data_IF_737884861778
#
_entry.id   IF_737884861778
#
_cell.length_a   1.000
_cell.length_b   1.000
_cell.length_c   1.000
_cell.angle_alpha   90.00
_cell.angle_beta   90.00
_cell.angle_gamma   90.00
#
_symmetry.space_group_name_H-M   'P 1'
#
loop_
_entity.id
_entity.type
_entity.pdbx_description
1 polymer ?
#
# COMPACT_ATOMS: atom_id res chain seq x y z
N UNK A 1 -39.98 -25.53 -71.40
CA UNK A 1 -38.64 -25.04 -71.22
C UNK A 1 -38.41 -24.10 -70.49
N UNK A 2 -37.89 -24.11 -69.50
CA UNK A 2 -37.57 -22.54 -68.89
C UNK A 2 -38.72 -21.95 -67.74
N UNK A 3 -38.22 -22.59 -66.59
CA UNK A 3 -37.25 -21.68 -65.40
C UNK A 3 -37.57 -20.34 -65.40
N UNK A 4 -38.10 -19.85 -63.68
CA UNK A 4 -37.41 -20.04 -62.59
C UNK A 4 -38.52 -19.52 -61.49
N UNK A 5 -39.53 -20.05 -60.71
CA UNK A 5 -39.15 -20.02 -59.53
C UNK A 5 -39.10 -18.98 -58.27
N UNK A 6 -39.38 -18.40 -57.77
CA UNK A 6 -40.13 -17.66 -56.53
C UNK A 6 -38.78 -17.35 -55.28
N UNK A 7 -39.50 -16.32 -54.62
CA UNK A 7 -38.70 -16.05 -53.68
C UNK A 7 -37.78 -15.46 -53.10
N UNK A 8 -37.80 -13.83 -53.15
CA UNK A 8 -37.24 -12.78 -52.12
C UNK A 8 -37.42 -13.62 -50.52
N UNK A 9 -36.59 -13.81 -50.16
CA UNK A 9 -36.41 -13.20 -48.92
C UNK A 9 -35.36 -12.57 -48.39
N UNK A 10 -35.08 -11.02 -48.09
CA UNK A 10 -34.29 -10.36 -47.24
C UNK A 10 -33.01 -11.31 -46.53
N UNK A 11 -32.45 -11.28 -46.70
CA UNK A 11 -31.43 -12.02 -45.87
C UNK A 11 -30.22 -11.29 -45.42
N UNK A 12 -30.80 -9.70 -44.64
CA UNK A 12 -30.80 -9.27 -43.63
C UNK A 12 -29.80 -10.25 -42.87
N UNK A 13 -28.50 -10.79 -42.86
CA UNK A 13 -27.52 -11.35 -41.85
C UNK A 13 -27.16 -10.15 -41.09
N UNK A 14 -28.51 -9.73 -40.20
CA UNK A 14 -27.98 -9.34 -38.66
C UNK A 14 -26.60 -9.49 -38.48
N UNK A 15 -25.97 -8.64 -38.64
CA UNK A 15 -24.59 -8.27 -37.49
C UNK A 15 -25.11 -7.50 -36.34
N UNK A 16 -25.70 -9.30 -35.60
CA UNK A 16 -25.77 -8.80 -33.99
C UNK A 16 -24.03 -9.00 -33.67
N UNK A 17 -23.70 -7.66 -33.93
CA UNK A 17 -22.47 -7.37 -32.59
C UNK A 17 -23.11 -7.80 -31.46
N UNK A 18 -23.21 -9.40 -31.11
CA UNK A 18 -22.89 -9.53 -29.29
C UNK A 18 -21.69 -8.25 -28.91
N UNK A 19 -22.24 -7.44 -28.40
CA UNK A 19 -21.71 -6.41 -27.55
C UNK A 19 -21.49 -7.62 -26.27
N UNK A 20 -20.60 -8.15 -26.28
CA UNK A 20 -19.98 -9.27 -24.87
C UNK A 20 -19.96 -7.92 -23.70
N UNK A 21 -20.78 -8.14 -23.39
CA UNK A 21 -20.58 -7.51 -21.79
C UNK A 21 -19.69 -8.02 -21.41
N UNK A 22 -18.29 -7.15 -21.18
CA UNK A 22 -17.29 -7.82 -20.52
C UNK A 22 -17.64 -7.63 -18.71
N UNK A 23 -18.58 -8.39 -18.37
CA UNK A 23 -18.54 -8.58 -16.92
C UNK A 23 -17.01 -8.38 -16.30
N UNK A 24 -16.11 -8.92 -16.67
CA UNK A 24 -15.10 -9.15 -16.32
C UNK A 24 -14.82 -7.73 -15.32
N UNK A 25 -14.12 -7.97 -14.09
CA UNK A 25 -13.44 -6.71 -13.50
C UNK A 25 -12.82 -7.25 -11.94
N UNK A 26 -12.27 -6.34 -11.20
CA UNK A 26 -11.78 -7.08 -9.82
C UNK A 26 -13.05 -7.55 -9.06
N UNK A 27 -12.98 -8.90 -8.57
CA UNK A 27 -14.36 -9.61 -7.45
C UNK A 27 -13.64 -9.17 -6.30
N UNK A 28 -12.62 -8.66 -6.30
CA UNK A 28 -12.29 -8.79 -4.79
C UNK A 28 -12.45 -7.71 -3.68
N UNK A 29 -12.84 -7.55 -2.83
CA UNK A 29 -13.26 -6.28 -2.08
C UNK A 29 -12.18 -5.96 -1.29
N UNK A 30 -11.06 -6.42 -1.15
CA UNK A 30 -10.00 -5.35 -0.61
C UNK A 30 -9.01 -4.78 -1.94
N UNK A 31 -9.59 -5.14 -2.77
CA UNK A 31 -8.85 -3.94 -4.70
C UNK A 31 -9.33 -2.57 -3.97
N UNK A 32 -8.10 -1.70 -4.57
CA UNK A 32 -8.93 -0.39 -4.96
C UNK A 32 -9.79 -0.42 -5.61
N UNK A 33 -9.73 -1.54 -6.85
CA UNK A 33 -10.45 -1.25 -8.30
C UNK A 33 -11.48 -2.26 -8.06
N UNK A 34 -12.15 -3.08 -6.91
CA UNK A 34 -13.45 -3.12 -7.20
C UNK A 34 -14.38 -3.41 -7.46
N UNK A 35 -14.81 -4.20 -8.23
CA UNK A 35 -15.87 -4.05 -9.31
C UNK A 35 -17.48 -4.94 -8.62
N UNK A 36 -18.21 -4.26 -7.60
CA UNK A 36 -18.88 -5.04 -7.28
C UNK A 36 -20.05 -5.30 -8.83
N UNK A 37 -20.46 -5.09 -9.66
CA UNK A 37 -20.56 -5.31 -10.37
C UNK A 37 -20.40 -6.54 -11.33
N UNK A 38 -19.24 -6.85 -11.32
CA UNK A 38 -18.70 -7.80 -12.23
C UNK A 38 -18.84 -9.06 -11.28
N UNK A 39 -19.24 -9.91 -12.87
CA UNK A 39 -19.14 -11.81 -12.33
C UNK A 39 -18.41 -12.43 -13.05
N UNK A 40 -17.25 -11.87 -13.50
CA UNK A 40 -16.27 -12.41 -13.88
C UNK A 40 -14.62 -11.98 -12.82
N UNK A 41 -13.93 -12.75 -12.12
CA UNK A 41 -12.64 -12.01 -11.85
C UNK A 41 -11.65 -11.93 -12.97
N UNK A 42 -11.02 -11.02 -13.08
CA UNK A 42 -10.12 -10.26 -13.87
C UNK A 42 -8.87 -10.37 -13.40
N UNK A 43 -7.53 -10.55 -14.04
CA UNK A 43 -6.31 -10.60 -13.33
C UNK A 43 -6.02 -9.15 -13.17
N UNK A 44 -6.42 -7.95 -12.66
CA UNK A 44 -6.06 -6.83 -13.03
C UNK A 44 -6.27 -6.10 -11.62
N UNK A 45 -6.90 -6.61 -10.59
CA UNK A 45 -6.70 -6.62 -9.09
C UNK A 45 -5.76 -5.99 -8.43
N UNK A 46 -5.65 -4.58 -8.21
CA UNK A 46 -4.47 -3.92 -7.44
C UNK A 46 -5.06 -3.55 -6.41
N UNK A 47 -4.09 -3.82 -5.40
CA UNK A 47 -3.76 -3.04 -3.89
C UNK A 47 -3.17 -2.27 -3.54
N UNK A 48 -3.26 -2.05 -2.22
CA UNK A 48 -2.76 -0.42 -1.58
C UNK A 48 -2.91 -1.47 -0.19
N UNK A 49 -1.35 -1.46 0.37
CA UNK A 49 -1.62 -1.32 1.95
C UNK A 49 -1.43 0.39 2.90
N UNK A 50 -1.57 0.27 4.34
CA UNK A 50 -1.49 1.40 4.93
C UNK A 50 -0.55 1.37 5.93
N UNK A 51 0.96 2.19 6.22
CA UNK A 51 1.66 1.84 7.35
C UNK A 51 1.54 3.34 8.24
N UNK A 52 1.50 3.06 9.58
CA UNK A 52 1.83 4.65 10.28
C UNK A 52 2.85 3.96 11.32
N UNK A 53 3.64 4.55 11.24
CA UNK A 53 4.92 4.84 12.31
C UNK A 53 5.03 5.89 12.70
N UNK A 54 5.01 5.52 14.61
CA UNK A 54 5.53 6.09 15.33
C UNK A 54 5.88 5.55 16.52
N UNK A 55 6.34 6.39 17.27
CA UNK A 55 7.73 6.03 18.84
C UNK A 55 7.78 6.34 20.31
N UNK A 56 7.42 5.93 21.03
CA UNK A 56 6.98 6.22 22.82
C UNK A 56 8.04 7.75 23.05
N UNK A 57 7.57 8.43 24.06
CA UNK A 57 8.59 9.35 25.10
C UNK A 57 9.81 8.09 25.16
N UNK A 58 10.13 7.35 25.68
CA UNK A 58 11.19 6.33 25.69
C UNK A 58 12.00 6.76 24.87
N UNK A 59 12.15 6.50 23.22
CA UNK A 59 12.68 6.74 22.38
C UNK A 59 13.51 8.29 22.61
N UNK A 60 12.82 9.39 22.75
CA UNK A 60 12.99 10.45 22.86
C UNK A 60 14.44 10.36 23.89
N UNK A 61 14.19 10.46 24.76
CA UNK A 61 14.95 10.29 25.59
C UNK A 61 16.49 9.65 25.45
N UNK A 62 16.65 8.72 24.98
CA UNK A 62 17.93 8.17 23.84
C UNK A 62 18.49 9.16 22.73
N UNK A 63 17.21 9.85 22.18
CA UNK A 63 17.62 10.91 20.92
C UNK A 63 18.24 11.91 21.72
N UNK A 64 18.17 12.34 22.63
CA UNK A 64 18.42 13.39 23.60
C UNK A 64 20.09 12.59 23.71
N UNK A 65 20.08 11.79 24.49
CA UNK A 65 21.39 11.37 25.12
C UNK A 65 22.60 11.48 23.52
N UNK A 66 22.13 10.97 22.40
CA UNK A 66 22.66 10.67 21.10
C UNK A 66 22.78 11.62 20.32
N UNK A 67 22.20 12.67 20.86
CA UNK A 67 22.29 14.31 20.09
C UNK A 67 21.44 14.02 18.69
N UNK A 68 20.34 13.11 18.42
CA UNK A 68 19.40 13.00 17.14
C UNK A 68 18.16 14.13 17.68
N UNK A 69 18.07 14.99 16.58
CA UNK A 69 17.48 16.13 16.33
C UNK A 69 16.24 15.81 15.36
N UNK A 70 16.30 15.35 14.36
CA UNK A 70 15.71 14.81 13.40
C UNK A 70 15.65 13.90 12.48
N UNK A 71 14.61 13.39 12.17
CA UNK A 71 14.41 11.24 11.60
C UNK A 71 13.84 11.80 10.71
N UNK A 72 14.58 11.31 9.72
CA UNK A 72 14.07 10.64 7.69
C UNK A 72 13.52 9.87 7.98
N UNK A 73 12.04 9.24 7.10
CA UNK A 73 11.77 7.90 7.19
C UNK A 73 11.54 7.69 5.35
N UNK A 74 11.99 6.39 5.21
CA UNK A 74 12.09 5.70 3.87
C UNK A 74 11.80 4.42 4.20
N UNK A 75 11.03 4.47 2.37
CA UNK A 75 10.32 3.15 2.64
C UNK A 75 11.00 2.84 0.81
N UNK A 76 11.59 1.03 1.06
CA UNK A 76 12.09 1.29 -0.29
C UNK A 76 13.45 2.00 -0.94
N UNK A 77 13.82 2.53 0.29
CA UNK A 77 14.98 4.11 0.11
C UNK A 77 14.47 4.89 -0.17
N UNK A 78 12.68 5.17 -0.77
CA UNK A 78 11.77 6.22 -1.25
C UNK A 78 11.95 7.06 -0.11
N UNK A 79 12.25 8.25 0.28
CA UNK A 79 11.94 9.17 1.67
C UNK A 79 10.53 9.65 1.68
N UNK A 80 9.90 9.29 2.25
CA UNK A 80 8.61 9.58 2.73
C UNK A 80 8.16 10.55 3.50
N UNK A 81 8.79 11.03 4.42
CA UNK A 81 8.44 11.75 5.73
C UNK A 81 9.80 12.44 6.40
N UNK A 82 9.79 13.50 7.17
CA UNK A 82 10.96 13.78 8.27
C UNK A 82 10.02 14.17 9.41
N UNK A 83 10.39 14.08 10.91
CA UNK A 83 10.18 14.62 11.51
C UNK A 83 10.89 14.73 12.83
N UNK A 84 10.55 15.89 13.76
CA UNK A 84 11.64 16.05 15.02
C UNK A 84 11.65 14.91 16.15
N UNK A 85 13.27 14.77 16.52
CA UNK A 85 13.73 13.97 17.72
C UNK A 85 12.16 13.85 18.65
N UNK A 86 11.84 14.82 19.06
CA UNK A 86 11.50 15.23 20.00
C UNK A 86 9.79 14.99 20.12
N UNK A 87 9.24 14.55 18.57
CA UNK A 87 7.69 14.35 18.65
C UNK A 87 7.33 12.80 18.97
N UNK A 88 6.84 12.60 19.55
CA UNK A 88 6.83 11.47 20.43
C UNK A 88 5.17 11.42 20.78
N UNK A 89 4.46 9.66 20.72
CA UNK A 89 3.02 9.21 20.91
C UNK A 89 3.38 8.79 22.32
N UNK A 90 1.97 8.81 23.31
CA UNK A 90 1.75 8.34 24.69
C UNK A 90 0.96 6.89 24.31
N UNK A 91 0.24 6.71 23.29
CA UNK A 91 -0.05 5.54 23.42
C UNK A 91 -0.25 5.30 21.20
N UNK A 92 -0.57 4.18 21.24
CA UNK A 92 -0.20 3.74 19.65
C UNK A 92 -1.47 4.43 18.99
N UNK A 93 -1.19 5.64 17.58
CA UNK A 93 -2.04 6.31 17.60
C UNK A 93 -3.47 5.22 16.35
N UNK A 94 -4.18 6.23 15.81
CA UNK A 94 -4.87 5.81 14.94
C UNK A 94 -3.66 5.49 13.72
N UNK A 95 -4.91 4.76 12.26
CA UNK A 95 -4.25 4.74 11.46
C UNK A 95 -3.96 6.25 10.59
N UNK A 96 -2.89 6.61 10.10
CA UNK A 96 -3.13 7.78 9.68
C UNK A 96 -2.90 9.37 10.56
N UNK A 97 -2.74 8.58 11.80
CA UNK A 97 -2.71 9.83 12.60
C UNK A 97 -2.15 11.22 12.47
N UNK A 98 -3.04 12.22 12.60
CA UNK A 98 -2.02 13.61 12.56
C UNK A 98 -0.39 13.46 13.40
N UNK A 99 0.66 13.80 12.70
CA UNK A 99 2.09 13.59 13.62
C UNK A 99 2.42 12.63 13.30
N UNK A 100 1.74 11.53 13.42
CA UNK A 100 2.52 10.06 12.83
C UNK A 100 3.22 10.05 11.26
N UNK A 101 4.25 9.45 11.11
CA UNK A 101 4.51 9.39 10.02
C UNK A 101 3.73 8.06 8.97
N UNK A 102 3.40 8.92 8.09
CA UNK A 102 2.13 7.14 7.18
C UNK A 102 2.32 7.13 5.62
N UNK A 103 2.08 6.17 5.35
CA UNK A 103 2.34 6.15 3.73
C UNK A 103 1.68 4.87 3.37
N UNK A 104 0.85 5.50 2.15
CA UNK A 104 0.58 3.90 1.46
C UNK A 104 1.30 3.37 0.34
N UNK A 105 1.20 1.78 0.48
CA UNK A 105 2.34 1.45 -0.54
C UNK A 105 1.48 0.65 -1.61
N UNK A 106 1.82 0.75 -2.99
CA UNK A 106 1.26 -0.24 -4.43
C UNK A 106 1.54 -1.55 -3.79
N UNK A 107 0.59 -2.43 -3.68
CA UNK A 107 1.05 -4.09 -3.38
C UNK A 107 1.05 -5.04 -5.04
N UNK A 108 0.97 -3.65 -5.74
CA UNK A 108 0.77 -4.35 -7.41
C UNK A 108 -0.66 -5.70 -7.44
N UNK A 109 -0.53 -6.58 -7.79
CA UNK A 109 -1.40 -7.30 -7.74
C UNK A 109 -1.78 -8.91 -6.65
N UNK A 110 -0.96 -8.51 -6.15
CA UNK A 110 -0.49 -8.79 -4.83
C UNK A 110 -1.56 -8.51 -3.49
N UNK A 111 -1.97 -9.45 -2.19
CA UNK A 111 -2.59 -9.07 -1.09
C UNK A 111 -1.84 -9.03 0.15
N UNK A 112 -0.53 -9.36 -0.18
CA UNK A 112 0.53 -9.40 0.81
C UNK A 112 1.93 -8.72 0.23
N UNK A 113 2.69 -8.06 0.88
CA UNK A 113 4.11 -7.68 0.25
C UNK A 113 4.75 -6.98 1.54
N UNK A 114 6.02 -7.95 1.51
CA UNK A 114 7.38 -6.85 2.67
C UNK A 114 7.50 -5.65 1.92
N UNK A 115 7.81 -4.66 2.25
CA UNK A 115 9.01 -3.76 2.35
C UNK A 115 9.94 -3.04 3.34
N UNK A 116 10.77 -2.46 3.01
CA UNK A 116 12.01 -2.47 3.83
C UNK A 116 11.60 -1.30 4.40
N UNK A 117 11.65 -0.67 5.89
CA UNK A 117 11.72 0.45 6.38
C UNK A 117 13.02 1.04 6.84
N UNK A 118 12.82 2.24 6.54
CA UNK A 118 14.62 2.50 7.05
C UNK A 118 14.29 4.26 7.62
N UNK A 119 14.77 4.07 8.80
CA UNK A 119 14.95 5.65 9.23
C UNK A 119 16.11 6.33 9.83
N UNK A 120 16.90 7.04 9.33
CA UNK A 120 18.41 7.47 9.55
C UNK A 120 18.11 8.88 10.37
N UNK A 121 19.24 9.35 11.46
CA UNK A 121 19.09 10.68 11.76
C UNK A 121 19.58 11.77 10.88
N UNK A 122 20.23 13.03 11.10
CA UNK A 122 20.69 14.12 10.57
C UNK A 122 22.08 13.67 9.70
N UNK A 123 22.49 12.41 10.19
CA UNK A 123 23.68 12.31 9.96
C UNK A 123 23.87 11.19 8.82
N UNK A 124 22.44 11.01 8.62
CA UNK A 124 22.28 9.40 7.90
C UNK A 124 22.72 8.14 8.19
N UNK A 125 22.94 8.44 9.61
CA UNK A 125 23.02 7.18 10.54
C UNK A 125 21.72 6.17 10.46
N UNK A 126 21.80 5.43 10.63
CA UNK A 126 20.81 4.21 10.66
C UNK A 126 20.22 4.39 11.91
N UNK A 127 19.04 4.99 12.49
CA UNK A 127 18.07 4.57 14.01
C UNK A 127 17.57 3.49 14.00
N UNK A 128 16.81 2.85 12.69
CA UNK A 128 15.84 1.79 12.43
C UNK A 128 16.20 1.45 11.22
N UNK A 129 15.99 -0.48 10.98
CA UNK A 129 15.68 -0.99 10.18
C UNK A 129 14.89 -2.03 10.46
N UNK A 130 13.76 -2.24 9.51
CA UNK A 130 12.56 -3.05 9.28
C UNK A 130 11.92 -3.96 8.32
N UNK A 131 11.70 -5.16 7.81
CA UNK A 131 11.04 -5.38 6.93
C UNK A 131 9.81 -5.86 7.33
N UNK A 132 8.73 -4.92 7.19
CA UNK A 132 7.42 -5.24 7.33
C UNK A 132 6.49 -5.21 5.95
N UNK A 133 5.57 -6.63 6.41
CA UNK A 133 4.79 -7.15 5.49
C UNK A 133 3.27 -5.88 5.39
N UNK A 134 2.75 -5.52 4.53
CA UNK A 134 1.44 -4.51 3.92
C UNK A 134 0.96 -5.44 3.61
N UNK A 135 -0.61 -5.45 4.12
CA UNK A 135 -1.52 -6.44 3.55
C UNK A 135 -2.78 -5.57 2.94
N UNK A 136 -3.38 -5.87 1.84
CA UNK A 136 -4.36 -5.12 1.03
C UNK A 136 -5.65 -4.74 1.89
N UNK A 137 -5.60 -3.76 1.99
CA UNK A 137 -6.56 -2.63 2.21
C UNK A 137 -6.72 -2.58 4.01
N UNK A 138 -5.19 -2.83 4.40
CA UNK A 138 -5.06 -2.84 6.01
C UNK A 138 -4.55 -1.68 6.54
N UNK A 139 -4.13 -0.95 7.76
CA UNK A 139 -3.54 -0.70 8.01
C UNK A 139 -2.74 -0.99 9.16
N UNK A 140 -1.38 -1.01 9.00
CA UNK A 140 -0.59 -1.28 9.93
C UNK A 140 -0.11 -0.30 11.12
N UNK A 141 -0.62 -0.35 12.38
CA UNK A 141 0.34 0.35 13.10
C UNK A 141 1.54 0.44 13.64
N UNK A 142 2.29 0.77 13.67
CA UNK A 142 3.74 -0.33 14.17
C UNK A 142 4.61 1.33 14.71
N UNK A 143 4.70 0.58 15.72
CA UNK A 143 5.63 0.96 16.64
C UNK A 143 7.41 1.00 17.02
N UNK A 144 8.19 1.66 16.73
CA UNK A 144 9.41 1.59 16.57
C UNK A 144 10.37 1.69 17.97
N UNK A 145 10.48 0.97 18.13
CA UNK A 145 10.68 1.01 20.08
C UNK A 145 12.14 1.11 19.85
N UNK A 146 12.59 1.84 21.20
CA UNK A 146 14.01 2.18 21.60
C UNK A 146 14.89 1.29 21.75
N UNK A 147 14.53 -0.10 22.00
CA UNK A 147 15.59 -1.45 22.02
C UNK A 147 15.67 -1.90 20.84
N UNK A 148 14.96 -1.32 19.76
CA UNK A 148 15.44 -2.01 18.51
C UNK A 148 16.14 -1.15 17.79
N UNK A 149 16.97 0.47 18.18
CA UNK A 149 17.44 1.43 17.55
C UNK A 149 18.73 0.98 17.59
N UNK A 150 19.59 1.50 16.35
CA UNK A 150 20.98 1.23 16.43
C UNK A 150 21.51 2.13 16.86
N UNK A 151 23.22 2.10 17.44
CA UNK A 151 23.26 0.42 17.58
C UNK A 151 23.71 0.38 18.52
N UNK A 152 22.28 0.23 19.49
CA UNK A 152 22.00 -0.06 20.83
C UNK A 152 22.14 -1.86 20.80
N UNK A 153 22.25 -1.89 19.83
CA UNK A 153 22.56 -4.00 19.14
C UNK A 153 23.90 -4.54 19.50
N UNK A 154 24.83 -3.59 19.89
CA UNK A 154 25.85 -4.06 19.93
C UNK A 154 27.05 -4.18 21.63
N UNK A 155 25.53 -4.13 22.14
CA UNK A 155 26.48 -4.52 24.34
C UNK A 155 25.83 -5.68 24.53
#
# INVERSE_FOLDING_TARGET
MKKIAYLIPVLLLFIINACEIDNSGCTDPDAINFDGSAEVESNNCKYEGRLTLWYAEASTDLFSEYNIHSLRFYVNNELIDSTSSTLFFTSAPLCEAELAVSTTQDLDQLKEKDFTIKVVDEEEDIVWEYSIEFIANACKVFELKEKDMYPYLVN
#
